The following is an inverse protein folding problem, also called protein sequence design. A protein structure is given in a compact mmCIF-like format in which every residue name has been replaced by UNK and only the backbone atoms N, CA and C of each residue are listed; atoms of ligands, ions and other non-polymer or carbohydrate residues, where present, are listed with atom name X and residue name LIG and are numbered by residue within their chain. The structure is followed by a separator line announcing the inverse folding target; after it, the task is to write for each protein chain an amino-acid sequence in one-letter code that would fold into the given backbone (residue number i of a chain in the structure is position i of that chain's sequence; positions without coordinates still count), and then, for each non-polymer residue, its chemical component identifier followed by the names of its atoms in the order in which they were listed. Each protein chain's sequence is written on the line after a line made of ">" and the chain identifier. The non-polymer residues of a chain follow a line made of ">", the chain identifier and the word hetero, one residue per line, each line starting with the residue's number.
data_IF_003623996666
#
_entry.id   IF_003623996666
#
_cell.length_a   1.000
_cell.length_b   1.000
_cell.length_c   1.000
_cell.angle_alpha   90.00
_cell.angle_beta   90.00
_cell.angle_gamma   90.00
#
_symmetry.space_group_name_H-M   'P 1'
#
loop_
_entity.id
_entity.type
_entity.pdbx_description
1 polymer ?
#
# COMPACT_ATOMS: atom_id res chain seq x y z
N UNK A 1 27.87 3.43 -18.60
CA UNK A 1 27.59 5.31 -18.09
C UNK A 1 27.99 5.76 -18.17
N UNK A 2 28.16 6.82 -19.81
CA UNK A 2 28.87 7.53 -20.24
C UNK A 2 27.78 8.86 -20.06
N UNK A 3 27.98 9.96 -20.19
CA UNK A 3 27.39 11.24 -20.59
C UNK A 3 27.01 11.74 -18.83
N UNK A 4 28.12 13.01 -18.46
CA UNK A 4 27.63 13.76 -18.12
C UNK A 4 29.71 14.63 -17.24
N UNK A 5 30.71 14.68 -18.31
CA UNK A 5 31.47 15.22 -18.08
C UNK A 5 32.47 15.66 -19.23
N UNK A 6 31.49 17.14 -19.66
CA UNK A 6 32.72 17.73 -20.80
C UNK A 6 33.13 18.76 -19.47
N UNK A 7 33.90 19.22 -19.83
CA UNK A 7 35.16 20.15 -19.41
C UNK A 7 34.80 20.72 -17.62
N UNK A 8 34.83 19.77 -16.84
CA UNK A 8 35.36 20.00 -15.47
C UNK A 8 33.80 20.63 -14.57
N UNK A 9 32.88 20.79 -15.56
CA UNK A 9 31.57 21.56 -15.05
C UNK A 9 30.50 20.49 -14.55
N UNK A 10 30.03 20.45 -13.20
CA UNK A 10 28.94 19.33 -13.10
C UNK A 10 27.44 20.19 -13.58
N UNK A 11 27.29 19.74 -14.31
CA UNK A 11 26.10 19.88 -15.00
C UNK A 11 24.71 18.72 -14.31
N UNK A 12 24.08 19.41 -13.22
CA UNK A 12 23.13 19.00 -12.02
C UNK A 12 21.68 18.44 -13.76
N UNK A 13 21.19 17.09 -14.06
CA UNK A 13 20.67 16.84 -15.06
C UNK A 13 19.57 16.08 -14.38
N UNK A 14 18.13 17.14 -14.18
CA UNK A 14 17.06 16.26 -14.06
C UNK A 14 16.52 15.52 -14.59
N UNK A 15 16.61 13.99 -14.54
CA UNK A 15 15.90 13.45 -14.62
C UNK A 15 14.75 12.94 -14.53
N UNK A 16 13.53 13.21 -15.38
CA UNK A 16 12.27 12.16 -14.98
C UNK A 16 12.37 11.12 -15.28
N UNK A 17 12.08 10.40 -14.23
CA UNK A 17 11.77 8.52 -14.55
C UNK A 17 10.48 8.55 -13.90
N UNK A 18 10.14 7.32 -14.47
CA UNK A 18 8.80 7.05 -14.43
C UNK A 18 8.49 5.87 -13.34
N UNK A 19 8.09 6.38 -12.31
CA UNK A 19 8.39 5.19 -11.24
C UNK A 19 7.60 3.83 -11.24
N UNK A 20 6.47 3.91 -11.79
CA UNK A 20 5.32 3.27 -12.17
C UNK A 20 4.84 3.39 -13.59
N UNK A 21 4.66 2.57 -14.37
CA UNK A 21 4.13 1.76 -15.37
C UNK A 21 2.39 1.40 -15.42
N UNK A 22 1.56 2.47 -16.41
CA UNK A 22 0.51 2.11 -16.66
C UNK A 22 0.12 0.61 -16.44
N UNK A 23 -1.10 0.21 -15.36
CA UNK A 23 -1.51 -0.51 -14.77
C UNK A 23 -2.19 -1.79 -15.91
N UNK A 24 -2.52 -1.27 -17.25
CA UNK A 24 -3.01 -2.10 -18.07
C UNK A 24 -2.08 -2.88 -18.19
N UNK A 25 -1.23 -3.56 -17.79
CA UNK A 25 -0.60 -5.22 -17.94
C UNK A 25 -1.03 -6.17 -16.73
N UNK A 26 -2.13 -5.41 -15.74
CA UNK A 26 -2.43 -6.04 -14.69
C UNK A 26 -3.54 -6.21 -15.16
N UNK A 27 -4.44 -5.65 -15.91
CA UNK A 27 -5.60 -5.77 -16.49
C UNK A 27 -5.94 -7.25 -17.28
N UNK A 28 -4.88 -7.91 -17.68
CA UNK A 28 -4.62 -8.97 -18.56
C UNK A 28 -4.15 -10.25 -17.83
N UNK A 29 -5.65 -10.56 -16.41
CA UNK A 29 -5.74 -12.23 -16.06
C UNK A 29 -6.37 -12.26 -15.04
N UNK A 30 -7.83 -11.65 -15.33
CA UNK A 30 -8.83 -11.96 -14.40
C UNK A 30 -9.13 -14.03 -14.13
N UNK A 31 -8.16 -14.51 -13.62
CA UNK A 31 -8.20 -16.10 -13.52
C UNK A 31 -8.75 -15.49 -12.37
N UNK A 32 -9.75 -15.93 -12.27
CA UNK A 32 -10.53 -16.42 -10.84
C UNK A 32 -9.35 -17.17 -9.56
N UNK A 33 -8.84 -15.87 -8.82
CA UNK A 33 -7.93 -16.92 -8.00
C UNK A 33 -8.31 -16.99 -6.50
N UNK A 34 -7.57 -17.94 -5.92
CA UNK A 34 -7.98 -18.48 -4.82
C UNK A 34 -9.10 -17.79 -3.91
N UNK A 35 -8.76 -16.11 -3.60
CA UNK A 35 -9.70 -15.47 -2.90
C UNK A 35 -11.46 -15.05 -3.37
N UNK A 36 -11.40 -15.18 -4.43
CA UNK A 36 -12.50 -15.68 -5.69
C UNK A 36 -13.41 -16.25 -5.23
N UNK A 37 -12.47 -17.71 -5.63
CA UNK A 37 -13.13 -18.62 -4.81
C UNK A 37 -13.75 -18.73 -3.58
N UNK A 38 -12.78 -18.82 -2.59
CA UNK A 38 -13.19 -18.33 -0.93
C UNK A 38 -14.25 -17.54 -0.78
N UNK A 39 -14.47 -16.73 -1.54
CA UNK A 39 -16.13 -15.39 -1.41
C UNK A 39 -16.70 -15.99 -2.03
N UNK A 40 -16.69 -16.80 -2.89
CA UNK A 40 -17.89 -17.20 -3.70
C UNK A 40 -18.69 -18.65 -3.02
N UNK A 41 -17.32 -19.19 -2.59
CA UNK A 41 -18.10 -21.03 -2.49
C UNK A 41 -17.73 -21.20 -0.62
N UNK A 42 -17.04 -20.41 0.17
CA UNK A 42 -16.58 -20.47 1.15
C UNK A 42 -16.45 -19.69 2.36
N UNK A 43 -18.23 -19.32 2.77
CA UNK A 43 -18.24 -18.12 3.53
C UNK A 43 -17.71 -18.76 5.58
N UNK A 44 -17.70 -19.87 5.55
CA UNK A 44 -17.33 -19.97 6.71
C UNK A 44 -15.47 -19.72 6.72
N UNK A 45 -15.20 -20.14 5.69
CA UNK A 45 -13.76 -19.83 5.37
C UNK A 45 -13.32 -18.15 5.28
N UNK A 46 -13.51 -17.62 4.84
CA UNK A 46 -13.50 -16.57 4.64
C UNK A 46 -13.74 -15.35 6.26
N UNK A 47 -14.42 -15.98 7.09
CA UNK A 47 -14.45 -15.55 8.08
C UNK A 47 -13.04 -15.83 8.93
N UNK A 48 -12.53 -16.94 9.24
CA UNK A 48 -11.25 -17.29 9.48
C UNK A 48 -9.87 -16.20 8.32
N UNK A 49 -10.12 -16.35 7.43
CA UNK A 49 -9.02 -15.47 6.68
C UNK A 49 -9.32 -14.08 7.51
N UNK A 50 -10.78 -13.05 7.79
CA UNK A 50 -10.92 -11.83 8.44
C UNK A 50 -10.40 -11.69 9.90
N UNK A 51 -10.78 -12.72 10.13
CA UNK A 51 -9.56 -13.01 11.92
C UNK A 51 -8.54 -12.88 11.93
N UNK A 52 -8.20 -13.61 10.85
CA UNK A 52 -6.64 -14.14 10.83
C UNK A 52 -5.87 -12.63 10.15
N UNK A 53 -6.55 -11.84 9.55
CA UNK A 53 -6.28 -10.54 8.53
C UNK A 53 -5.97 -9.95 10.15
N UNK A 54 -7.39 -9.40 10.57
CA UNK A 54 -7.14 -8.78 11.81
C UNK A 54 -5.55 -8.65 12.89
N UNK A 55 -5.54 -10.43 13.43
CA UNK A 55 -4.88 -10.54 13.92
C UNK A 55 -3.16 -9.99 13.57
N UNK A 56 -3.04 -10.27 11.98
CA UNK A 56 -1.72 -10.35 11.38
C UNK A 56 -1.32 -8.61 11.16
N UNK A 57 -2.55 -7.52 11.26
CA UNK A 57 -2.45 -6.09 10.97
C UNK A 57 -2.24 -5.64 12.60
N UNK A 58 -3.07 -6.32 13.98
CA UNK A 58 -2.81 -5.90 15.09
C UNK A 58 -1.06 -6.32 15.55
N UNK A 59 -0.89 -7.09 15.22
CA UNK A 59 0.30 -7.39 15.41
C UNK A 59 1.35 -6.35 14.96
N UNK A 60 1.35 -6.31 14.18
CA UNK A 60 2.12 -4.34 13.61
C UNK A 60 1.50 -3.46 14.31
N UNK A 61 0.37 -3.08 14.42
CA UNK A 61 -0.33 -1.99 14.84
C UNK A 61 -0.10 -1.72 16.28
N UNK A 62 -0.26 -2.49 16.96
CA UNK A 62 0.20 -2.44 18.10
C UNK A 62 1.29 -1.76 18.85
N UNK A 63 2.59 -1.85 18.39
CA UNK A 63 3.49 -1.40 18.18
C UNK A 63 3.38 0.14 18.56
N UNK A 64 2.24 0.90 17.90
CA UNK A 64 1.78 2.13 17.23
C UNK A 64 0.76 2.20 18.36
N UNK A 65 0.34 1.76 19.86
CA UNK A 65 -0.67 1.41 20.47
C UNK A 65 -2.37 0.94 19.93
N UNK A 66 -2.34 0.95 18.40
CA UNK A 66 -3.28 1.05 17.61
C UNK A 66 -3.85 -0.28 17.27
N UNK A 67 -5.72 -0.58 17.86
CA UNK A 67 -6.07 -1.96 17.94
C UNK A 67 -7.32 -1.79 16.54
N UNK A 68 -7.02 -2.73 15.82
CA UNK A 68 -8.05 -2.80 14.86
C UNK A 68 -9.06 -4.07 15.07
N UNK A 69 -10.30 -3.57 15.21
CA UNK A 69 -11.25 -4.41 15.72
C UNK A 69 -12.08 -4.71 14.11
N UNK A 70 -12.48 -3.54 13.03
CA UNK A 70 -13.11 -3.37 11.87
C UNK A 70 -12.12 -3.26 10.63
N UNK A 71 -11.09 -4.31 10.13
CA UNK A 71 -10.80 -3.67 8.94
C UNK A 71 -11.51 -3.03 8.01
N UNK A 72 -12.83 -3.51 7.71
CA UNK A 72 -13.26 -2.79 6.62
C UNK A 72 -13.79 -1.42 6.63
N UNK A 73 -13.95 -0.96 7.68
CA UNK A 73 -14.01 0.77 8.35
C UNK A 73 -12.72 1.39 8.49
N UNK A 74 -12.05 0.94 9.10
CA UNK A 74 -10.82 1.07 9.78
C UNK A 74 -9.66 1.56 8.55
N UNK A 75 -9.55 0.60 7.70
CA UNK A 75 -8.67 0.96 6.53
C UNK A 75 -8.66 1.73 5.53
N UNK A 76 -10.69 2.02 5.45
CA UNK A 76 -11.54 2.83 4.69
C UNK A 76 -10.84 3.97 4.37
N UNK A 77 -10.03 4.56 4.83
CA UNK A 77 -9.25 6.16 4.72
C UNK A 77 -7.88 5.75 3.94
N UNK A 78 -7.74 4.26 3.76
CA UNK A 78 -5.82 4.24 3.70
C UNK A 78 -4.98 4.40 4.48
N UNK A 79 -5.13 5.49 5.83
CA UNK A 79 -4.34 5.57 6.79
C UNK A 79 -3.69 4.31 7.17
N UNK A 80 -4.35 3.68 7.90
CA UNK A 80 -3.65 2.21 8.39
C UNK A 80 -3.00 1.41 7.72
N UNK A 81 -3.30 1.29 6.20
CA UNK A 81 -2.73 0.93 5.68
C UNK A 81 -1.58 1.33 5.26
N UNK A 82 -1.61 2.52 4.89
CA UNK A 82 0.10 3.15 4.65
C UNK A 82 0.88 2.72 6.40
N UNK A 83 0.43 3.42 7.22
CA UNK A 83 1.40 3.31 8.95
C UNK A 83 1.43 1.39 8.65
N UNK A 84 0.49 0.45 8.61
CA UNK A 84 1.39 -0.93 8.41
C UNK A 84 2.41 -1.16 7.28
N UNK A 85 1.92 -0.57 6.13
CA UNK A 85 3.28 -0.49 5.14
C UNK A 85 4.61 -0.18 5.80
N UNK A 86 4.44 1.01 6.29
CA UNK A 86 5.76 1.47 7.22
C UNK A 86 6.42 0.47 7.99
N UNK A 87 5.27 -0.09 9.38
CA UNK A 87 6.10 -0.45 10.35
C UNK A 87 6.80 -2.29 9.45
N UNK A 88 5.88 -2.65 8.37
CA UNK A 88 6.77 -3.74 7.31
C UNK A 88 7.66 -3.94 7.21
N UNK A 89 8.14 -2.24 6.30
CA UNK A 89 9.32 -2.70 6.12
C UNK A 89 10.57 -1.57 6.99
N UNK A 90 10.01 -1.13 8.56
CA UNK A 90 10.99 -0.62 9.37
C UNK A 90 10.84 0.94 9.02
N UNK A 91 10.15 1.77 8.18
CA UNK A 91 10.24 2.91 7.50
C UNK A 91 8.95 3.66 8.93
N UNK A 92 9.67 5.11 8.76
CA UNK A 92 8.53 5.87 9.49
C UNK A 92 7.93 6.92 8.83
N UNK A 93 6.57 6.43 8.72
CA UNK A 93 6.00 7.24 7.41
C UNK A 93 5.63 8.38 8.28
N UNK A 94 6.28 9.75 7.71
CA UNK A 94 5.50 11.17 8.24
C UNK A 94 3.82 11.17 8.34
N UNK A 95 3.02 11.18 8.59
CA UNK A 95 1.83 11.32 8.97
C UNK A 95 1.07 12.68 7.98
N UNK A 96 1.92 13.71 7.63
CA UNK A 96 1.69 14.85 7.73
C UNK A 96 1.08 15.40 5.69
N UNK A 97 1.13 14.41 5.50
CA UNK A 97 0.72 14.31 3.56
C UNK A 97 -0.47 13.84 3.79
N UNK A 98 -0.97 13.24 4.13
CA UNK A 98 -2.64 12.50 4.25
C UNK A 98 -3.39 13.76 4.25
N UNK A 99 -3.46 14.76 3.80
CA UNK A 99 -4.39 15.55 3.73
C UNK A 99 -5.48 14.71 2.76
N UNK A 100 -6.63 14.60 3.04
CA UNK A 100 -7.72 14.61 1.73
C UNK A 100 -8.28 15.78 1.60
N UNK A 101 -7.39 16.28 0.46
CA UNK A 101 -8.29 17.22 -0.50
C UNK A 101 -9.17 17.12 -1.46
N UNK A 102 -10.49 16.84 -0.25
CA UNK A 102 -11.51 16.66 -0.67
C UNK A 102 -12.27 17.71 -0.82
N UNK A 103 -11.22 19.12 -0.80
CA UNK A 103 -12.09 20.27 -1.04
C UNK A 103 -11.57 20.62 -2.24
N UNK A 104 -12.64 20.41 -3.13
CA UNK A 104 -13.20 20.44 -4.44
C UNK A 104 -14.31 21.66 -4.55
N UNK A 105 -14.17 23.00 -4.35
CA UNK A 105 -15.00 24.09 -4.72
C UNK A 105 -16.31 23.70 -5.32
#
# INVERSE_FOLDING_TARGET
>A
MSWLKQEGILHTAVVTKELTSTTEMMLGRFERDAFDTLLDHAPDKLNVVKTSLITFVNKHLNKLNLEVTELETQFADGVYLVLLMGLLEDYFVPLYNFFSDAREL
#
